data_IF_736014111907
#
_entry.id   IF_736014111907
#
_cell.length_a   1.000
_cell.length_b   1.000
_cell.length_c   1.000
_cell.angle_alpha   90.00
_cell.angle_beta   90.00
_cell.angle_gamma   90.00
#
_symmetry.space_group_name_H-M   'P 1'
#
loop_
_entity.id
_entity.type
_entity.pdbx_description
1 polymer ?
#
# COMPACT_ATOMS: atom_id res chain seq x y z
N UNK A 1 26.64 18.62 32.66
CA UNK A 1 27.33 18.56 31.42
C UNK A 1 27.85 17.21 31.26
N UNK A 2 27.22 16.50 30.69
CA UNK A 2 27.72 15.41 30.18
C UNK A 2 28.78 15.64 28.93
N UNK A 3 30.03 14.80 28.79
CA UNK A 3 30.95 14.62 28.08
C UNK A 3 30.37 13.62 27.17
N UNK A 4 29.99 14.02 25.94
CA UNK A 4 29.91 12.64 24.90
C UNK A 4 31.17 12.50 24.80
N UNK A 5 31.45 11.11 24.16
CA UNK A 5 32.37 10.71 24.06
C UNK A 5 32.66 10.55 22.50
N UNK A 6 33.79 10.80 21.79
CA UNK A 6 33.41 10.11 20.62
C UNK A 6 34.27 8.86 19.95
N UNK A 7 33.83 7.91 20.88
CA UNK A 7 33.76 6.36 20.28
C UNK A 7 32.37 6.03 19.51
N UNK A 8 31.36 6.99 19.67
CA UNK A 8 30.23 6.43 19.24
C UNK A 8 29.61 6.88 17.59
N UNK A 9 30.65 8.21 17.49
CA UNK A 9 30.04 8.47 16.11
C UNK A 9 31.15 7.64 15.35
N UNK A 10 31.96 7.20 15.25
CA UNK A 10 32.91 6.09 14.49
C UNK A 10 31.97 5.17 13.88
N UNK A 11 31.55 4.63 14.78
CA UNK A 11 30.64 3.17 14.94
C UNK A 11 29.27 3.39 13.92
N UNK A 12 28.72 4.52 14.39
CA UNK A 12 27.51 5.31 13.52
C UNK A 12 27.89 5.69 11.93
N UNK A 13 29.24 5.74 11.72
CA UNK A 13 29.51 6.26 10.53
C UNK A 13 29.55 4.97 9.75
N UNK A 14 30.40 3.70 10.70
CA UNK A 14 30.51 2.98 9.37
C UNK A 14 29.49 1.90 8.67
N UNK A 15 28.11 1.73 10.24
CA UNK A 15 27.01 1.51 9.97
C UNK A 15 26.21 1.65 9.13
N UNK A 16 26.10 3.24 8.62
CA UNK A 16 25.41 4.40 7.73
C UNK A 16 26.04 4.29 6.26
N UNK A 17 27.46 3.77 6.36
CA UNK A 17 28.02 3.38 5.29
C UNK A 17 27.76 2.39 4.35
N UNK A 18 28.06 1.09 4.98
CA UNK A 18 27.62 -0.16 4.90
C UNK A 18 25.83 -0.33 4.68
N UNK A 19 25.11 0.21 5.16
CA UNK A 19 23.73 0.30 4.85
C UNK A 19 23.28 1.57 3.45
N UNK A 20 24.04 2.14 3.18
CA UNK A 20 24.22 2.83 1.96
C UNK A 20 25.24 2.12 0.82
N UNK A 21 25.63 1.00 1.08
CA UNK A 21 26.60 0.09 0.48
C UNK A 21 25.58 -1.40 -0.11
N UNK A 22 24.86 -1.71 1.03
CA UNK A 22 23.80 -2.60 0.99
C UNK A 22 22.56 -2.49 0.05
N UNK A 23 22.28 -1.08 0.00
CA UNK A 23 21.05 -0.53 -0.59
C UNK A 23 21.59 -0.14 -1.86
N UNK A 24 22.73 0.43 -2.46
CA UNK A 24 23.16 0.34 -3.36
C UNK A 24 23.30 -0.84 -4.34
N UNK A 25 22.37 -0.96 -4.96
CA UNK A 25 22.03 -1.71 -6.66
C UNK A 25 23.35 -1.59 -7.13
N UNK A 26 23.89 -2.64 -7.38
CA UNK A 26 24.80 -3.17 -8.34
C UNK A 26 25.69 -1.93 -9.24
N UNK A 27 24.94 -0.90 -10.00
CA UNK A 27 25.72 0.39 -10.09
C UNK A 27 27.05 1.09 -9.89
N UNK A 28 26.87 0.98 -8.54
CA UNK A 28 27.92 2.02 -7.44
C UNK A 28 29.11 1.28 -7.64
N UNK A 29 28.91 0.38 -7.40
CA UNK A 29 30.70 -0.56 -7.52
C UNK A 29 30.73 -0.68 -8.64
N UNK A 30 30.28 -0.72 -9.53
CA UNK A 30 30.98 -0.98 -11.26
C UNK A 30 31.27 0.52 -10.76
N UNK A 31 30.44 1.48 -11.14
CA UNK A 31 31.61 2.93 -11.31
C UNK A 31 32.72 3.30 -10.55
N UNK A 32 32.81 2.64 -9.23
CA UNK A 32 34.08 2.86 -8.28
C UNK A 32 34.99 2.31 -9.25
N UNK A 33 34.88 0.80 -9.68
CA UNK A 33 35.84 -0.04 -10.30
C UNK A 33 36.45 0.12 -11.83
N UNK A 34 35.12 1.21 -12.52
CA UNK A 34 36.09 1.36 -13.45
C UNK A 34 37.05 2.61 -13.10
N UNK A 35 36.57 3.80 -12.42
CA UNK A 35 37.16 5.01 -11.39
C UNK A 35 38.75 4.60 -11.61
N UNK A 36 38.68 3.39 -10.49
CA UNK A 36 40.17 2.64 -9.85
C UNK A 36 40.89 2.36 -11.11
N UNK A 37 40.22 1.77 -12.11
CA UNK A 37 41.04 0.76 -12.93
C UNK A 37 41.15 2.54 -14.00
N UNK A 38 40.94 3.11 -14.10
CA UNK A 38 41.32 4.45 -15.14
C UNK A 38 42.25 5.03 -14.16
N UNK A 39 41.83 5.64 -12.65
CA UNK A 39 43.30 5.82 -11.93
C UNK A 39 44.57 4.71 -11.78
N UNK A 40 43.98 3.63 -12.13
CA UNK A 40 45.60 2.33 -12.01
C UNK A 40 46.28 2.91 -13.66
N UNK A 41 45.50 2.99 -14.48
CA UNK A 41 45.96 3.20 -15.99
C UNK A 41 46.78 4.41 -16.18
N UNK A 42 46.42 5.30 -15.59
CA UNK A 42 46.84 6.75 -15.56
C UNK A 42 48.38 6.62 -14.85
N UNK A 43 48.24 5.80 -13.77
CA UNK A 43 49.98 5.63 -12.69
C UNK A 43 50.99 4.37 -13.89
N UNK A 44 50.15 3.98 -14.77
CA UNK A 44 50.77 3.05 -15.73
C UNK A 44 51.25 3.36 -16.77
N UNK A 45 50.89 4.79 -17.48
CA UNK A 45 50.88 5.47 -18.53
C UNK A 45 52.21 5.28 -18.79
N UNK A 46 53.44 5.52 -17.75
CA UNK A 46 54.89 5.96 -18.27
C UNK A 46 55.74 4.70 -18.52
N UNK A 47 55.10 3.45 -18.72
CA UNK A 47 55.69 2.26 -18.53
C UNK A 47 55.18 1.82 -19.93
N UNK A 48 54.09 1.73 -20.40
CA UNK A 48 53.32 1.30 -21.64
C UNK A 48 52.32 2.17 -22.71
N UNK A 49 52.64 3.38 -22.82
CA UNK A 49 51.99 4.73 -23.55
C UNK A 49 50.69 4.32 -24.18
N UNK A 50 51.04 2.99 -24.98
CA UNK A 50 50.38 3.23 -26.49
C UNK A 50 49.26 2.02 -25.90
N UNK A 51 49.65 0.49 -25.21
CA UNK A 51 48.61 0.03 -24.26
C UNK A 51 47.25 0.53 -23.62
N UNK A 52 48.25 1.50 -22.63
CA UNK A 52 47.49 2.57 -21.38
C UNK A 52 46.14 3.64 -22.31
N UNK A 53 46.86 3.95 -23.32
CA UNK A 53 46.15 5.13 -23.79
C UNK A 53 44.60 4.35 -24.83
N UNK A 54 44.83 3.38 -25.06
CA UNK A 54 43.62 1.97 -25.97
C UNK A 54 42.81 1.64 -24.71
N UNK A 55 43.40 0.97 -24.11
CA UNK A 55 42.87 0.65 -22.44
C UNK A 55 41.69 1.87 -21.93
N UNK A 56 42.52 3.21 -22.06
CA UNK A 56 41.69 4.25 -21.50
C UNK A 56 40.25 4.55 -21.83
N UNK A 57 41.06 4.31 -23.72
CA UNK A 57 39.80 4.81 -24.22
C UNK A 57 38.81 3.99 -24.57
N UNK A 58 39.01 2.63 -24.70
CA UNK A 58 37.86 1.76 -24.23
C UNK A 58 37.21 1.57 -22.86
N UNK A 59 37.53 1.68 -21.81
CA UNK A 59 37.48 2.03 -20.40
C UNK A 59 36.36 3.15 -20.68
N UNK A 60 36.94 4.35 -21.33
CA UNK A 60 35.71 5.74 -20.96
C UNK A 60 34.81 5.19 -22.09
N UNK A 61 34.59 4.51 -22.98
CA UNK A 61 33.72 4.27 -23.64
C UNK A 61 32.60 3.06 -22.97
N UNK A 62 33.23 1.95 -22.41
CA UNK A 62 32.26 1.53 -21.76
C UNK A 62 31.61 1.64 -20.37
N UNK A 63 32.53 3.24 -19.59
CA UNK A 63 32.02 3.87 -18.92
C UNK A 63 30.61 5.08 -19.04
N UNK A 64 30.75 5.60 -20.24
CA UNK A 64 30.03 6.10 -21.13
C UNK A 64 29.00 5.36 -21.44
N UNK A 65 28.90 3.99 -22.03
CA UNK A 65 27.95 3.58 -22.27
C UNK A 65 26.73 2.42 -21.45
N UNK A 66 27.80 2.75 -20.06
CA UNK A 66 26.84 2.12 -18.72
C UNK A 66 26.34 3.49 -18.66
N UNK A 67 26.52 4.47 -18.56
CA UNK A 67 26.31 5.83 -18.07
C UNK A 67 25.10 6.12 -18.24
N UNK A 68 24.94 5.71 -20.25
CA UNK A 68 23.83 6.00 -21.14
C UNK A 68 22.96 5.05 -20.77
N UNK A 69 23.11 3.63 -20.52
CA UNK A 69 22.49 2.75 -20.45
C UNK A 69 21.67 3.02 -19.09
N UNK A 70 22.62 3.05 -18.03
CA UNK A 70 22.06 3.87 -16.71
C UNK A 70 20.85 4.96 -16.31
N UNK A 71 21.69 6.16 -17.01
CA UNK A 71 20.49 7.26 -16.86
C UNK A 71 19.77 7.35 -17.65
N UNK A 72 19.60 6.62 -18.83
CA UNK A 72 18.22 6.46 -19.54
C UNK A 72 17.05 5.59 -19.33
N UNK A 73 17.61 4.27 -18.87
CA UNK A 73 17.12 3.33 -19.15
C UNK A 73 16.51 3.26 -17.10
N UNK A 74 17.31 3.75 -16.27
CA UNK A 74 16.78 4.26 -15.17
C UNK A 74 15.57 5.32 -14.75
N UNK A 75 15.98 7.19 -15.43
CA UNK A 75 14.44 7.84 -15.70
C UNK A 75 13.80 7.39 -16.26
N UNK A 76 14.35 6.77 -17.16
CA UNK A 76 12.64 6.26 -18.10
C UNK A 76 11.73 5.27 -17.59
N UNK A 77 12.34 4.57 -16.75
CA UNK A 77 12.08 3.51 -16.21
C UNK A 77 11.71 4.57 -14.87
N UNK A 78 11.73 4.87 -14.02
CA UNK A 78 11.53 5.83 -13.09
C UNK A 78 10.23 7.09 -13.34
N UNK A 79 10.47 7.78 -14.29
CA UNK A 79 9.46 8.38 -14.74
C UNK A 79 7.74 7.46 -15.03
N UNK A 80 7.97 6.75 -15.76
CA UNK A 80 6.74 5.52 -16.07
C UNK A 80 6.20 5.10 -14.55
N UNK A 81 7.48 4.82 -13.89
CA UNK A 81 7.26 3.71 -12.55
C UNK A 81 6.30 4.92 -11.50
N UNK A 82 6.60 6.43 -11.35
CA UNK A 82 6.08 7.09 -10.79
C UNK A 82 4.43 7.68 -11.47
N UNK A 83 4.30 7.48 -12.86
CA UNK A 83 2.88 7.23 -13.11
C UNK A 83 2.67 6.12 -12.67
N UNK A 84 2.43 4.62 -13.02
CA UNK A 84 1.98 3.74 -12.35
C UNK A 84 1.77 3.62 -11.44
N UNK A 85 2.56 4.14 -10.10
CA UNK A 85 2.74 3.99 -8.71
C UNK A 85 1.37 4.69 -8.09
N UNK A 86 1.54 6.33 -9.07
CA UNK A 86 0.22 6.93 -8.98
C UNK A 86 -0.88 6.74 -9.14
N UNK A 87 -1.60 5.58 -10.17
CA UNK A 87 -2.37 4.85 -11.09
C UNK A 87 -3.02 4.22 -9.60
N UNK A 88 -1.48 2.92 -9.35
CA UNK A 88 -2.31 1.82 -8.34
C UNK A 88 -2.67 2.70 -7.12
N UNK A 89 -2.11 3.28 -6.76
CA UNK A 89 -2.12 4.33 -5.56
C UNK A 89 -3.63 4.61 -5.53
N UNK A 90 -3.93 5.74 -6.62
CA UNK A 90 -5.01 5.79 -7.13
C UNK A 90 -6.01 4.76 -6.83
N UNK A 91 -5.88 3.82 -7.46
CA UNK A 91 -7.11 2.50 -7.54
C UNK A 91 -7.35 1.97 -6.20
N UNK A 92 -5.99 1.68 -5.01
CA UNK A 92 -6.12 1.29 -3.76
C UNK A 92 -7.17 2.27 -3.02
N UNK A 93 -7.13 3.79 -3.03
CA UNK A 93 -7.46 4.49 -2.61
C UNK A 93 -8.68 4.73 -2.82
N UNK A 94 -9.43 4.36 -4.28
CA UNK A 94 -10.57 4.28 -4.49
C UNK A 94 -11.08 3.17 -3.81
N UNK A 95 -10.71 2.01 -4.16
CA UNK A 95 -11.61 0.97 -3.28
C UNK A 95 -11.41 0.92 -1.99
N UNK A 96 -10.22 1.29 -1.02
CA UNK A 96 -10.61 1.67 0.19
C UNK A 96 -11.67 2.29 0.39
N UNK A 97 -12.00 3.50 -0.23
CA UNK A 97 -13.46 4.58 0.22
C UNK A 97 -14.28 4.20 0.01
N UNK A 98 -14.47 3.36 -1.00
CA UNK A 98 -15.76 3.05 -1.12
C UNK A 98 -15.99 1.28 -0.57
N UNK A 99 -14.94 1.11 -0.38
CA UNK A 99 -14.98 -0.25 0.81
C UNK A 99 -15.66 0.26 2.46
N UNK A 100 -14.94 1.22 2.95
CA UNK A 100 -15.22 2.40 4.01
C UNK A 100 -16.93 2.84 3.80
N UNK A 101 -17.18 3.20 2.77
CA UNK A 101 -18.55 3.37 2.88
C UNK A 101 -19.78 2.60 2.82
N UNK A 102 -19.27 1.95 1.60
CA UNK A 102 -20.01 -0.16 1.72
C UNK A 102 -20.23 -0.57 3.04
N UNK A 103 -19.21 -0.79 4.00
CA UNK A 103 -19.41 -0.88 5.35
C UNK A 103 -20.12 0.16 5.93
N UNK A 104 -19.57 1.40 5.86
CA UNK A 104 -20.62 1.77 7.06
C UNK A 104 -21.98 1.81 6.86
N UNK A 105 -22.58 1.66 5.09
CA UNK A 105 -24.30 1.71 4.82
C UNK A 105 -24.78 1.05 4.59
N UNK A 106 -24.21 -0.21 4.13
CA UNK A 106 -24.67 -1.67 4.35
C UNK A 106 -24.70 -2.38 5.84
N UNK A 107 -23.73 -2.27 6.32
CA UNK A 107 -23.51 -3.51 7.46
C UNK A 107 -24.18 -2.00 8.55
N UNK A 108 -23.85 -0.92 8.33
CA UNK A 108 -23.83 -0.08 9.83
C UNK A 108 -24.94 0.52 9.80
N UNK A 109 -25.70 1.11 8.71
CA UNK A 109 -26.95 1.49 8.70
C UNK A 109 -26.74 2.72 8.23
N UNK A 110 -25.35 3.75 8.27
CA UNK A 110 -24.86 4.55 8.66
C UNK A 110 -25.64 5.66 7.44
N UNK A 111 -26.11 6.67 8.35
CA UNK A 111 -27.02 7.71 7.79
C UNK A 111 -26.84 9.10 8.39
N UNK A 112 -25.78 9.55 7.17
CA UNK A 112 -25.17 10.88 7.36
C UNK A 112 -26.22 12.19 8.25
N UNK A 113 -25.97 12.88 9.32
CA UNK A 113 -26.44 13.94 8.98
C UNK A 113 -26.05 15.38 8.12
N UNK A 114 -27.34 15.51 6.66
CA UNK A 114 -27.33 16.53 5.56
C UNK A 114 -27.37 17.69 6.09
N UNK A 115 -26.51 18.79 6.25
CA UNK A 115 -26.89 19.61 6.30
C UNK A 115 -27.07 20.91 5.01
N UNK A 116 -28.53 20.99 4.12
CA UNK A 116 -28.63 21.51 2.89
C UNK A 116 -28.21 22.54 2.84
N UNK A 117 -27.95 23.44 3.80
CA UNK A 117 -27.18 24.99 3.52
C UNK A 117 -25.46 24.50 2.94
N UNK A 118 -25.32 23.92 3.18
CA UNK A 118 -23.23 23.57 2.55
C UNK A 118 -23.24 23.45 1.82
N UNK A 119 -22.64 24.19 1.34
CA UNK A 119 -21.60 23.84 -0.39
C UNK A 119 -21.67 22.20 -0.14
N UNK A 120 -21.69 21.66 -1.80
CA UNK A 120 -21.47 20.20 -2.08
C UNK A 120 -20.25 19.58 -1.25
N UNK A 121 -19.08 20.54 -1.30
CA UNK A 121 -17.91 20.19 -1.33
C UNK A 121 -17.59 19.73 -0.05
N UNK A 122 -18.51 20.92 0.86
CA UNK A 122 -17.90 20.96 2.21
C UNK A 122 -19.65 19.88 2.87
N UNK A 123 -19.90 19.71 2.70
CA UNK A 123 -20.92 18.33 2.91
C UNK A 123 -20.50 17.07 2.53
N UNK A 124 -19.24 17.06 1.48
CA UNK A 124 -18.94 15.70 1.42
C UNK A 124 -17.52 15.74 2.29
N UNK A 125 -17.14 16.90 2.54
CA UNK A 125 -16.03 16.44 3.95
C UNK A 125 -16.63 16.30 5.11
N UNK A 126 -17.97 17.09 5.58
CA UNK A 126 -18.61 16.58 6.75
C UNK A 126 -19.10 15.26 6.57
N UNK A 127 -19.78 14.58 5.82
CA UNK A 127 -20.41 12.84 5.54
C UNK A 127 -19.00 12.38 6.20
N UNK A 128 -17.51 12.43 5.46
CA UNK A 128 -16.48 11.55 5.23
C UNK A 128 -15.73 11.77 6.94
N UNK A 129 -16.11 13.26 7.50
CA UNK A 129 -15.85 12.99 9.02
C UNK A 129 -16.58 12.24 10.08
N UNK A 130 -17.80 12.52 9.66
CA UNK A 130 -18.80 11.82 10.40
C UNK A 130 -18.62 10.29 9.94
N UNK A 131 -18.42 9.48 8.90
CA UNK A 131 -18.02 7.98 8.45
C UNK A 131 -16.98 7.83 9.51
N UNK A 132 -15.84 8.59 9.38
CA UNK A 132 -14.55 8.56 10.21
C UNK A 132 -14.53 7.98 11.49
N UNK A 133 -15.91 8.85 11.84
CA UNK A 133 -16.01 8.90 13.31
C UNK A 133 -16.82 7.66 13.96
N UNK A 134 -17.19 7.24 12.89
CA UNK A 134 -18.24 5.61 13.78
C UNK A 134 -16.93 4.68 13.33
N UNK A 135 -16.50 4.36 12.27
CA UNK A 135 -15.44 3.42 12.21
C UNK A 135 -14.65 3.19 12.62
N UNK A 136 -13.95 4.58 13.37
CA UNK A 136 -12.89 4.82 14.68
C UNK A 136 -13.31 4.64 15.84
N UNK A 137 -15.16 4.54 16.09
CA UNK A 137 -15.42 4.27 17.55
C UNK A 137 -15.93 2.72 17.08
N UNK A 138 -15.98 1.91 15.89
CA UNK A 138 -15.87 0.47 16.04
C UNK A 138 -14.90 -0.05 15.81
N UNK A 139 -13.69 0.64 15.58
CA UNK A 139 -12.40 -0.43 15.91
C UNK A 139 -12.20 -0.04 17.13
N UNK A 140 -12.49 0.79 18.35
CA UNK A 140 -12.16 1.00 19.75
C UNK A 140 -13.12 0.14 20.57
N UNK A 141 -14.49 -0.15 19.79
CA UNK A 141 -15.15 -1.42 20.51
C UNK A 141 -14.67 -2.82 20.32
N UNK A 142 -15.06 -3.76 21.50
CA UNK A 142 -14.38 -5.12 21.55
C UNK A 142 -14.86 -5.65 19.98
N UNK A 143 -14.49 -7.02 19.84
CA UNK A 143 -14.44 -7.78 18.79
C UNK A 143 -16.16 -8.08 19.24
N UNK A 144 -16.37 -8.66 20.19
CA UNK A 144 -18.15 -8.92 20.26
C UNK A 144 -19.00 -7.47 20.55
N UNK A 145 -18.62 -6.73 20.09
CA UNK A 145 -19.40 -5.44 20.39
C UNK A 145 -19.77 -4.71 18.90
N UNK A 146 -18.80 -5.37 17.99
CA UNK A 146 -19.09 -4.36 16.74
C UNK A 146 -20.36 -4.44 16.22
N UNK A 147 -20.99 -5.88 16.14
CA UNK A 147 -21.93 -6.27 15.73
C UNK A 147 -23.21 -5.94 16.23
N UNK A 148 -23.09 -5.48 17.29
CA UNK A 148 -24.18 -5.01 18.34
C UNK A 148 -24.81 -3.97 17.38
N UNK A 149 -26.02 -3.83 17.74
CA UNK A 149 -27.57 -2.99 17.09
C UNK A 149 -27.33 -3.26 15.49
N UNK A 150 -26.52 -4.39 15.04
CA UNK A 150 -26.39 -4.31 13.35
C UNK A 150 -27.71 -5.11 13.08
N UNK A 151 -28.48 -4.98 11.90
CA UNK A 151 -29.65 -5.67 11.27
C UNK A 151 -29.14 -6.84 10.54
N UNK A 152 -29.54 -8.21 11.20
CA UNK A 152 -28.98 -9.45 11.45
C UNK A 152 -29.43 -9.79 10.02
N UNK A 153 -30.43 -9.37 9.27
CA UNK A 153 -31.64 -9.91 7.75
C UNK A 153 -31.02 -9.12 7.43
N UNK A 154 -30.44 -7.99 7.34
CA UNK A 154 -29.70 -7.16 6.25
C UNK A 154 -27.93 -7.57 6.16
N UNK A 155 -27.70 -7.64 7.18
CA UNK A 155 -26.19 -7.95 7.11
C UNK A 155 -25.63 -9.93 6.70
N UNK A 156 -26.89 -10.81 7.08
CA UNK A 156 -26.67 -12.27 6.40
C UNK A 156 -27.07 -12.27 5.36
N UNK A 157 -27.25 -11.45 4.43
CA UNK A 157 -28.24 -11.29 3.17
C UNK A 157 -27.04 -11.52 2.19
N UNK A 158 -27.50 -11.90 0.74
CA UNK A 158 -27.30 -12.13 -0.62
C UNK A 158 -26.39 -11.38 -1.03
N UNK A 159 -26.91 -9.87 -1.07
CA UNK A 159 -26.74 -8.75 -1.47
C UNK A 159 -25.35 -8.44 -0.65
N UNK A 160 -25.20 -8.59 0.71
CA UNK A 160 -23.71 -8.19 1.56
C UNK A 160 -22.71 -9.40 1.39
N UNK A 161 -23.44 -10.52 0.86
CA UNK A 161 -22.19 -11.54 0.49
C UNK A 161 -21.54 -10.91 -1.02
N UNK A 162 -22.39 -11.18 -1.92
CA UNK A 162 -22.05 -10.50 -3.19
C UNK A 162 -20.85 -9.07 -2.96
N UNK A 163 -21.64 -8.36 -2.61
CA UNK A 163 -21.04 -6.63 -2.00
C UNK A 163 -18.91 -6.94 -1.45
N UNK A 164 -19.02 -8.04 -0.74
CA UNK A 164 -17.61 -8.50 0.16
C UNK A 164 -17.18 -9.35 -0.75
N UNK A 165 -18.09 -10.02 -1.94
CA UNK A 165 -17.03 -10.92 -3.14
C UNK A 165 -16.42 -10.39 -4.10
N UNK A 166 -17.03 -9.53 -4.73
CA UNK A 166 -16.69 -8.42 -5.60
C UNK A 166 -15.66 -7.64 -5.21
N UNK A 167 -15.86 -7.02 -4.19
CA UNK A 167 -15.03 -6.11 -3.38
C UNK A 167 -13.39 -6.61 -2.80
N UNK A 168 -13.74 -8.37 -2.50
CA UNK A 168 -12.07 -8.81 -2.33
C UNK A 168 -11.40 -9.11 -3.77
N UNK A 169 -12.36 -9.54 -5.05
CA UNK A 169 -12.00 -9.53 -6.40
C UNK A 169 -11.43 -8.57 -6.73
N UNK A 170 -11.71 -7.34 -6.45
CA UNK A 170 -11.19 -6.01 -6.94
C UNK A 170 -9.93 -5.69 -6.57
N UNK A 171 -9.39 -5.88 -4.99
CA UNK A 171 -8.36 -6.39 -4.16
C UNK A 171 -7.58 -7.26 -4.88
N UNK A 172 -7.67 -7.72 -4.98
CA UNK A 172 -6.70 -9.19 -5.65
C UNK A 172 -6.57 -8.76 -6.94
N UNK A 173 -7.36 -8.35 -7.62
CA UNK A 173 -6.59 -8.28 -9.05
C UNK A 173 -5.38 -6.87 -8.56
N UNK A 174 -5.71 -5.86 -8.25
CA UNK A 174 -5.09 -4.98 -7.69
C UNK A 174 -3.59 -5.63 -7.34
N UNK A 175 -3.23 -6.46 -6.31
CA UNK A 175 -2.48 -7.36 -5.66
C UNK A 175 -1.94 -8.22 -6.84
N UNK A 176 -2.88 -8.54 -7.37
CA UNK A 176 -1.72 -10.08 -8.55
C UNK A 176 -1.63 -8.97 -10.06
N UNK A 177 -1.64 -7.49 -10.33
CA UNK A 177 -1.44 -7.03 -11.15
C UNK A 177 0.11 -7.31 -11.13
N UNK A 178 0.75 -7.35 -12.46
CA UNK A 178 2.14 -7.47 -12.74
C UNK A 178 3.33 -6.19 -11.84
N UNK A 179 2.62 -5.08 -11.64
CA UNK A 179 3.13 -4.00 -10.78
C UNK A 179 2.86 -3.99 -9.37
N UNK A 180 2.63 -5.36 -8.76
CA UNK A 180 1.97 -5.15 -7.41
C UNK A 180 3.92 -5.72 -6.49
N UNK A 181 4.48 -6.41 -7.56
CA UNK A 181 5.98 -6.50 -7.15
C UNK A 181 7.34 -5.12 -6.23
N UNK A 182 6.51 -4.10 -6.95
CA UNK A 182 6.88 -2.49 -7.10
C UNK A 182 6.18 -1.81 -5.83
N UNK A 183 5.24 -2.77 -4.85
CA UNK A 183 4.57 -1.77 -3.96
C UNK A 183 5.56 -2.23 -2.72
N UNK A 184 5.24 -1.41 -1.36
CA UNK A 184 5.60 -1.30 -0.18
C UNK A 184 5.18 -2.78 -0.06
N UNK A 185 6.53 -3.57 0.90
CA UNK A 185 5.93 -5.17 1.19
C UNK A 185 4.78 -4.90 2.17
N UNK A 186 4.62 -4.37 3.01
CA UNK A 186 3.76 -3.74 4.04
C UNK A 186 2.43 -3.20 3.68
N UNK A 187 2.50 -2.57 2.20
CA UNK A 187 1.31 -2.60 1.67
C UNK A 187 0.61 -3.79 1.36
N UNK A 188 1.69 -4.56 0.46
CA UNK A 188 0.67 -5.91 -0.14
C UNK A 188 0.49 -6.95 1.43
N UNK A 189 1.22 -6.77 2.05
CA UNK A 189 0.52 -7.31 3.11
C UNK A 189 -0.74 -6.92 3.79
N UNK A 190 -0.82 -5.43 3.79
CA UNK A 190 -2.31 -5.19 4.55
C UNK A 190 -3.32 -5.38 3.32
N UNK A 191 -3.07 -5.39 2.13
CA UNK A 191 -4.06 -5.33 1.06
C UNK A 191 -4.79 -7.08 0.79
N UNK A 192 -2.99 -7.90 1.26
CA UNK A 192 -3.75 -9.33 1.17
C UNK A 192 -4.62 -9.39 2.50
N UNK A 193 -4.53 -8.92 3.53
CA UNK A 193 -4.99 -9.38 4.48
C UNK A 193 -6.49 -8.99 4.44
N UNK A 194 -6.77 -7.52 4.18
CA UNK A 194 -7.97 -6.96 3.68
C UNK A 194 -8.73 -7.96 2.68
N UNK A 195 -7.93 -8.19 2.06
CA UNK A 195 -9.03 -9.59 1.09
C UNK A 195 -9.23 -11.07 1.97
N UNK A 196 -8.33 -11.83 2.12
CA UNK A 196 -8.28 -12.94 3.16
C UNK A 196 -9.48 -12.32 4.26
N UNK A 197 -9.73 -11.10 4.91
CA UNK A 197 -11.53 -10.81 6.18
C UNK A 197 -12.55 -10.60 5.03
N UNK A 198 -12.48 -10.30 4.07
CA UNK A 198 -13.40 -9.95 3.14
C UNK A 198 -14.23 -12.10 2.97
N UNK A 199 -13.16 -12.66 2.15
CA UNK A 199 -13.45 -13.69 1.77
C UNK A 199 -13.93 -14.64 3.11
N UNK A 200 -13.22 -14.29 4.68
CA UNK A 200 -13.78 -15.20 5.89
C UNK A 200 -15.30 -14.55 5.80
N UNK A 201 -15.48 -12.90 5.67
CA UNK A 201 -16.93 -12.77 6.24
C UNK A 201 -17.91 -13.11 4.96
N UNK A 202 -17.51 -13.11 3.86
CA UNK A 202 -18.26 -14.55 3.05
C UNK A 202 -18.76 -15.82 3.51
N UNK A 203 -17.73 -16.19 4.21
CA UNK A 203 -17.86 -17.46 4.78
C UNK A 203 -18.95 -17.62 5.69
N UNK A 204 -18.32 -16.59 6.47
CA UNK A 204 -19.39 -16.58 8.11
C UNK A 204 -20.84 -15.93 7.62
N UNK A 205 -20.89 -15.45 6.42
CA UNK A 205 -22.37 -15.22 6.01
C UNK A 205 -22.89 -16.65 5.43
N UNK A 206 -22.02 -17.49 4.69
CA UNK A 206 -22.68 -19.05 4.08
C UNK A 206 -23.04 -19.59 5.78
N UNK A 207 -21.90 -19.83 6.74
CA UNK A 207 -22.11 -20.18 7.80
C UNK A 207 -23.66 -20.20 8.62
N UNK A 208 -23.86 -18.07 8.83
CA UNK A 208 -25.39 -18.17 9.56
C UNK A 208 -26.28 -18.81 8.79
N UNK A 209 -26.68 -18.15 7.29
CA UNK A 209 -27.39 -18.95 6.55
C UNK A 209 -27.54 -20.22 5.79
N UNK A 210 -26.72 -21.35 6.67
CA UNK A 210 -27.30 -22.65 6.58
C UNK A 210 -28.03 -22.92 7.84
N UNK A 211 -28.27 -22.43 8.94
CA UNK A 211 -29.26 -22.41 9.98
C UNK A 211 -30.53 -22.17 9.25
N UNK A 212 -30.73 -21.95 7.82
CA UNK A 212 -32.04 -21.40 7.38
C UNK A 212 -32.31 -23.32 6.36
N UNK A 213 -30.99 -23.80 6.69
CA UNK A 213 -31.47 -24.92 5.88
C UNK A 213 -31.29 -26.43 7.05
N UNK A 214 -30.69 -26.11 8.10
CA UNK A 214 -30.78 -27.06 9.13
C UNK A 214 -31.38 -26.96 10.51
N UNK A 215 -32.65 -27.03 10.47
CA UNK A 215 -32.98 -26.71 11.39
C UNK A 215 -33.20 -26.57 12.33
N UNK A 216 -32.26 -28.27 12.83
CA UNK A 216 -31.93 -28.67 14.44
C UNK A 216 -30.75 -28.35 14.40
N UNK A 217 -29.75 -27.27 13.81
CA UNK A 217 -28.75 -26.79 14.24
C UNK A 217 -28.84 -25.29 13.93
N UNK A 218 -29.88 -24.64 14.03
CA UNK A 218 -29.96 -23.10 13.93
C UNK A 218 -29.19 -22.29 14.66
N UNK A 219 -29.43 -22.34 15.75
CA UNK A 219 -28.41 -21.60 16.87
C UNK A 219 -27.13 -21.74 16.92
N UNK A 220 -26.83 -22.81 16.63
CA UNK A 220 -25.05 -22.64 16.48
C UNK A 220 -24.77 -22.52 15.18
N UNK A 221 -25.50 -22.49 13.93
CA UNK A 221 -25.01 -22.07 12.34
C UNK A 221 -24.67 -20.71 12.67
N UNK A 222 -26.26 -20.13 13.44
CA UNK A 222 -26.66 -18.43 13.73
C UNK A 222 -24.79 -18.11 14.62
N UNK A 223 -24.84 -18.52 15.74
CA UNK A 223 -24.01 -18.05 16.17
C UNK A 223 -22.32 -18.17 16.18
N UNK A 224 -21.98 -19.51 15.35
CA UNK A 224 -20.56 -19.43 14.58
C UNK A 224 -20.55 -18.39 13.63
N UNK A 225 -21.70 -17.77 12.67
CA UNK A 225 -21.61 -17.10 11.76
C UNK A 225 -21.59 -15.25 12.50
N UNK A 226 -22.22 -15.62 13.68
CA UNK A 226 -22.08 -13.72 14.22
C UNK A 226 -20.78 -13.78 14.80
N UNK A 227 -20.25 -14.53 15.58
CA UNK A 227 -18.64 -14.48 16.22
C UNK A 227 -17.92 -13.95 15.22
N UNK A 228 -17.98 -15.15 14.00
CA UNK A 228 -17.05 -14.96 13.02
C UNK A 228 -16.94 -14.12 12.26
N UNK A 229 -18.28 -13.51 11.70
CA UNK A 229 -18.19 -12.13 11.29
C UNK A 229 -17.69 -10.58 12.06
N UNK A 230 -18.12 -10.91 13.53
CA UNK A 230 -17.66 -9.73 14.00
C UNK A 230 -16.31 -9.50 14.39
N UNK A 231 -15.54 -10.55 14.24
CA UNK A 231 -13.98 -10.65 14.45
C UNK A 231 -13.47 -10.29 13.00
N UNK A 232 -14.33 -10.91 12.02
CA UNK A 232 -14.07 -10.16 10.43
C UNK A 232 -13.90 -9.05 10.35
N UNK A 233 -15.28 -8.24 10.90
CA UNK A 233 -15.75 -6.58 10.43
C UNK A 233 -14.73 -6.20 11.40
N UNK A 234 -14.11 -6.45 12.72
CA UNK A 234 -13.28 -5.61 13.50
C UNK A 234 -11.97 -5.31 12.56
N UNK A 235 -11.15 -6.62 12.29
CA UNK A 235 -10.08 -6.86 11.58
C UNK A 235 -10.15 -5.58 10.41
N UNK A 236 -11.62 -5.94 9.29
CA UNK A 236 -11.41 -4.84 8.27
C UNK A 236 -11.70 -3.48 9.06
N UNK A 237 -12.00 -3.27 9.59
CA UNK A 237 -12.43 -1.55 9.99
C UNK A 237 -11.02 -1.49 10.58
N UNK A 238 -10.13 -1.75 11.08
CA UNK A 238 -9.11 -1.95 11.74
C UNK A 238 -7.62 -1.50 10.77
N UNK A 239 -7.90 -2.31 9.86
CA UNK A 239 -7.14 -2.28 7.98
C UNK A 239 -7.17 -1.17 7.16
N UNK A 240 -8.74 -0.87 7.38
CA UNK A 240 -9.29 0.42 6.73
C UNK A 240 -8.55 1.68 7.15
N UNK A 241 -8.64 1.72 8.66
CA UNK A 241 -7.90 2.58 9.55
C UNK A 241 -6.61 2.82 9.22
N UNK A 242 -6.01 1.75 9.18
CA UNK A 242 -4.23 1.96 8.93
C UNK A 242 -3.74 2.47 7.26
N UNK A 243 -4.79 1.83 6.59
CA UNK A 243 -4.95 2.30 5.53
C UNK A 243 -5.15 3.95 4.99
N UNK A 244 -5.84 4.39 5.71
CA UNK A 244 -6.45 5.87 5.57
C UNK A 244 -5.47 6.60 6.37
N UNK A 245 -4.85 5.98 7.39
CA UNK A 245 -3.40 6.60 8.30
C UNK A 245 -2.18 6.56 7.25
N UNK A 246 -2.28 5.94 6.38
CA UNK A 246 -0.83 5.93 5.43
C UNK A 246 -1.28 6.75 4.20
N UNK A 247 -2.67 7.03 4.21
CA UNK A 247 -2.95 8.51 3.04
C UNK A 247 -4.03 7.33 1.71
N UNK A 248 -4.01 6.60 2.20
CA UNK A 248 -4.77 5.70 0.52
C UNK A 248 -6.03 5.26 1.02
N UNK A 249 -7.04 6.97 1.49
CA UNK A 249 -8.41 7.01 1.53
C UNK A 249 -8.36 8.28 1.54
N UNK A 250 -7.20 8.94 0.71
CA UNK A 250 -7.64 10.63 0.26
C UNK A 250 -8.10 10.42 -0.91
N UNK A 251 -8.76 11.66 -1.61
CA UNK A 251 -9.43 11.58 -2.87
C UNK A 251 -8.44 12.28 -3.56
N UNK A 252 -7.76 11.30 -4.47
CA UNK A 252 -6.67 11.68 -5.08
C UNK A 252 -6.63 13.26 -6.19
N UNK A 253 -5.98 14.30 -5.74
CA UNK A 253 -6.22 14.68 -7.03
C UNK A 253 -5.61 14.46 -8.38
N UNK A 254 -6.79 14.22 -9.24
CA UNK A 254 -6.17 13.85 -10.76
C UNK A 254 -6.27 15.14 -11.18
N UNK A 255 -6.45 16.45 -11.04
CA UNK A 255 -6.37 17.39 -11.51
C UNK A 255 -5.09 18.55 -11.74
N UNK A 256 -4.02 18.11 -11.15
CA UNK A 256 -2.63 18.62 -11.02
C UNK A 256 -1.56 18.39 -11.31
N UNK A 257 -1.56 16.95 -12.44
CA UNK A 257 -0.38 16.76 -13.62
C UNK A 257 -0.69 17.16 -14.82
N UNK A 258 -1.42 17.47 -15.17
CA UNK A 258 -1.60 17.96 -16.71
C UNK A 258 -1.75 20.14 -16.18
N UNK A 259 -0.56 20.53 -16.35
CA UNK A 259 -1.15 22.22 -16.55
C UNK A 259 0.43 23.05 -15.93
N UNK A 260 1.35 22.75 -16.39
CA UNK A 260 2.91 24.02 -16.43
C UNK A 260 3.50 23.86 -17.11
N UNK A 261 3.74 23.53 -18.52
CA UNK A 261 4.61 23.44 -19.63
C UNK A 261 4.22 24.34 -20.59
N UNK A 262 3.61 25.68 -20.79
CA UNK A 262 4.02 26.39 -21.68
C UNK A 262 4.80 27.11 -22.05
#
# INVERSE_FOLDING_TARGET
>A
MSKQTPANDVIKIKHRLTAVLSRSEIPLVVYLVIFLTMALLWIFQTIHEELTLGLFTELLGAAFTLFIIDTLLVRAKSKRWKMVRTHVDYLIARNVNRLRDGIATRVFGFNPGIDVALSQTAMIKVIRGQRAELLNKLERSGESDVLHGVDERTVFSEDVYTYFNEKADDLWEIINMKYSEYMEPELVSLLMRLHTQMKDTCAHIRQYRKGEIFSQSEAHYHQVGRLGLSVSMHEIIRILNTLKENGYSEPPSLAQSNGSHH
#
